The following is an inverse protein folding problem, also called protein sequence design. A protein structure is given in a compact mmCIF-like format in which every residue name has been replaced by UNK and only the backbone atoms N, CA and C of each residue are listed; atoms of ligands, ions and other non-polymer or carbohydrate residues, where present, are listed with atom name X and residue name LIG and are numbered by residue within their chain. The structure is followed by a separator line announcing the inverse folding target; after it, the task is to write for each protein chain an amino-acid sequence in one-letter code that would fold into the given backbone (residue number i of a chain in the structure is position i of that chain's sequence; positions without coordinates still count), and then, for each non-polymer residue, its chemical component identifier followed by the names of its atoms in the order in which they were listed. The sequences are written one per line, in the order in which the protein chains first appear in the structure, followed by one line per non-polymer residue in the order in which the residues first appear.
data_IF_170333363396
#
_entry.id   IF_170333363396
#
_cell.length_a   1.000
_cell.length_b   1.000
_cell.length_c   1.000
_cell.angle_alpha   90.00
_cell.angle_beta   90.00
_cell.angle_gamma   90.00
#
_symmetry.space_group_name_H-M   'P 1'
#
loop_
_entity.id
_entity.type
_entity.pdbx_description
1 polymer ?
#
# COMPACT_ATOMS: atom_id res chain seq x y z
N UNK A 1 3.88 -36.82 -15.03
CA UNK A 1 3.30 -36.39 -14.35
C UNK A 1 3.85 -34.89 -13.93
N UNK A 2 2.99 -33.81 -14.51
CA UNK A 2 3.63 -32.21 -14.19
C UNK A 2 3.43 -32.20 -12.94
N UNK A 3 4.56 -31.45 -12.08
CA UNK A 3 4.15 -31.32 -10.58
C UNK A 3 2.86 -30.21 -10.41
N UNK A 4 2.25 -30.36 -10.14
CA UNK A 4 0.71 -29.12 -9.46
C UNK A 4 1.66 -28.58 -7.93
N UNK A 5 1.01 -27.31 -8.23
CA UNK A 5 1.27 -26.45 -7.12
C UNK A 5 0.13 -25.79 -6.94
N UNK A 6 -0.14 -25.09 -5.79
CA UNK A 6 -1.42 -24.26 -5.31
C UNK A 6 -1.21 -22.94 -5.78
N UNK A 7 -2.18 -22.56 -6.36
CA UNK A 7 -2.25 -20.66 -6.73
C UNK A 7 -3.70 -20.18 -6.05
N UNK A 8 -3.51 -19.08 -5.18
CA UNK A 8 -4.94 -18.49 -4.83
C UNK A 8 -4.97 -17.25 -5.53
N UNK A 9 -5.99 -16.84 -5.91
CA UNK A 9 -6.85 -15.86 -6.27
C UNK A 9 -7.77 -15.10 -5.49
N UNK A 10 -7.40 -13.80 -5.24
CA UNK A 10 -8.16 -12.89 -3.76
C UNK A 10 -8.63 -11.67 -4.91
N UNK A 11 -9.67 -11.94 -4.74
CA UNK A 11 -10.59 -11.10 -6.10
C UNK A 11 -11.47 -9.53 -4.43
N UNK A 12 -11.96 -8.47 -4.88
CA UNK A 12 -12.19 -7.39 -3.63
C UNK A 12 -14.11 -8.95 -3.77
N UNK A 13 -14.33 -8.31 -2.10
CA UNK A 13 -15.66 -9.15 -1.89
C UNK A 13 -16.42 -8.20 -2.81
N UNK A 14 -17.99 -8.82 -3.08
CA UNK A 14 -19.17 -8.16 -3.29
C UNK A 14 -20.06 -8.01 -1.84
N UNK A 15 -20.91 -7.43 -2.45
CA UNK A 15 -22.02 -7.19 -0.77
C UNK A 15 -22.80 -8.16 -0.42
N UNK A 16 -22.39 -9.31 -0.77
CA UNK A 16 -23.03 -10.30 0.11
C UNK A 16 -21.02 -11.31 0.93
N UNK A 17 -20.63 -10.44 0.38
CA UNK A 17 -18.69 -11.07 0.83
C UNK A 17 -19.24 -12.94 0.54
N UNK A 18 -19.81 -13.09 -0.76
CA UNK A 18 -19.24 -14.52 -0.79
C UNK A 18 -18.28 -14.65 -1.97
N UNK A 19 -17.57 -15.63 -2.77
CA UNK A 19 -16.81 -15.69 -3.68
C UNK A 19 -15.75 -14.91 -3.99
N UNK A 20 -14.82 -14.72 -2.96
CA UNK A 20 -13.41 -14.19 -3.46
C UNK A 20 -12.13 -14.29 -3.36
N UNK A 21 -12.30 -15.25 -2.87
CA UNK A 21 -11.34 -16.43 -2.42
C UNK A 21 -11.10 -17.83 -3.56
N UNK A 22 -10.05 -18.02 -4.04
CA UNK A 22 -10.37 -19.10 -4.61
C UNK A 22 -9.19 -20.02 -5.09
N UNK A 23 -8.97 -21.07 -4.95
CA UNK A 23 -8.38 -21.95 -4.68
C UNK A 23 -8.24 -22.80 -6.05
N UNK A 24 -6.71 -22.67 -6.59
CA UNK A 24 -6.62 -23.72 -7.92
C UNK A 24 -4.85 -24.72 -7.85
N UNK A 25 -5.63 -25.80 -8.13
CA UNK A 25 -3.93 -26.35 -8.69
C UNK A 25 -3.51 -26.43 -9.89
N UNK A 26 -2.67 -26.02 -10.18
CA UNK A 26 -2.10 -24.87 -11.29
C UNK A 26 -0.64 -26.00 -11.64
N UNK A 27 0.11 -26.21 -12.72
CA UNK A 27 1.41 -26.65 -13.23
C UNK A 27 2.59 -25.68 -12.60
N UNK A 28 3.63 -26.26 -12.06
CA UNK A 28 4.57 -25.73 -11.29
C UNK A 28 5.60 -25.03 -12.48
N UNK A 29 5.19 -23.55 -12.86
CA UNK A 29 6.40 -23.28 -13.63
C UNK A 29 7.83 -23.37 -14.07
N UNK A 30 7.89 -23.37 -15.57
CA UNK A 30 9.39 -23.78 -15.85
C UNK A 30 10.24 -22.77 -15.25
N UNK A 31 11.28 -23.20 -15.18
CA UNK A 31 12.45 -22.52 -14.85
C UNK A 31 13.15 -21.12 -16.08
N UNK A 32 13.24 -19.70 -16.07
CA UNK A 32 14.03 -19.29 -16.83
C UNK A 32 15.00 -19.60 -17.13
N UNK A 33 15.88 -19.82 -18.41
CA UNK A 33 17.33 -19.98 -19.01
C UNK A 33 17.91 -18.87 -17.64
N UNK A 34 18.08 -17.65 -17.96
CA UNK A 34 18.41 -16.71 -16.92
C UNK A 34 18.07 -16.46 -15.92
N UNK A 35 16.69 -17.34 -15.03
CA UNK A 35 16.32 -16.47 -13.66
C UNK A 35 16.07 -17.51 -12.78
N UNK A 36 15.16 -17.60 -12.21
CA UNK A 36 15.15 -18.32 -11.29
C UNK A 36 13.47 -18.93 -10.69
N UNK A 37 13.31 -20.04 -10.14
CA UNK A 37 12.28 -19.98 -9.32
C UNK A 37 12.26 -20.19 -8.00
N UNK A 38 11.29 -19.38 -7.32
CA UNK A 38 11.40 -18.79 -6.19
C UNK A 38 10.14 -19.71 -5.45
N UNK A 39 10.00 -20.63 -4.16
CA UNK A 39 9.27 -21.44 -3.62
C UNK A 39 8.93 -20.02 -2.80
N UNK A 40 7.91 -19.98 -2.80
CA UNK A 40 7.25 -18.50 -2.30
C UNK A 40 6.44 -18.44 -0.74
N UNK A 41 7.25 -18.46 0.79
CA UNK A 41 7.07 -19.07 1.84
C UNK A 41 5.76 -17.60 2.46
N UNK A 42 6.42 -16.32 2.43
CA UNK A 42 5.16 -15.23 3.02
C UNK A 42 4.78 -14.33 1.81
N UNK A 43 3.64 -13.55 1.53
CA UNK A 43 3.11 -12.88 0.97
C UNK A 43 2.19 -11.84 2.04
N UNK A 44 2.21 -10.70 1.33
CA UNK A 44 1.78 -9.42 1.53
C UNK A 44 0.50 -9.65 1.47
N UNK A 45 -0.96 -9.83 2.39
CA UNK A 45 -2.27 -9.99 1.89
C UNK A 45 -2.96 -8.76 1.04
N UNK A 46 -3.83 -8.58 0.33
CA UNK A 46 -4.33 -7.45 -0.27
C UNK A 46 -5.10 -8.46 -1.55
N UNK A 47 -6.15 -7.55 -2.21
CA UNK A 47 -6.95 -8.67 -3.08
C UNK A 47 -6.75 -7.55 -4.24
N UNK A 48 -7.43 -7.73 -5.26
CA UNK A 48 -7.30 -6.72 -6.42
C UNK A 48 -8.86 -6.69 -7.03
N UNK A 49 -8.63 -5.17 -7.14
CA UNK A 49 -9.95 -5.02 -7.57
C UNK A 49 -10.53 -5.42 -8.95
N UNK A 50 -12.47 -6.15 -8.59
CA UNK A 50 -12.96 -5.91 -9.65
C UNK A 50 -12.82 -5.01 -10.99
N UNK A 51 -12.60 -5.20 -11.63
CA UNK A 51 -13.01 -4.81 -13.24
C UNK A 51 -14.32 -5.10 -13.59
N UNK A 52 -15.16 -3.49 -13.45
CA UNK A 52 -16.29 -3.68 -13.96
C UNK A 52 -16.94 -4.50 -14.90
N UNK A 53 -18.17 -5.37 -14.60
CA UNK A 53 -18.63 -5.70 -16.19
C UNK A 53 -18.77 -4.74 -16.97
N UNK A 54 -17.74 -4.67 -18.10
CA UNK A 54 -18.52 -4.11 -19.25
C UNK A 54 -19.77 -4.10 -19.94
N UNK A 55 -20.70 -3.36 -20.19
CA UNK A 55 -21.91 -3.58 -21.09
C UNK A 55 -21.51 -4.19 -22.40
N UNK A 56 -20.23 -4.42 -22.67
CA UNK A 56 -20.50 -5.49 -23.76
C UNK A 56 -20.75 -6.89 -23.84
N UNK A 57 -21.31 -7.74 -22.99
CA UNK A 57 -21.45 -8.99 -22.41
C UNK A 57 -22.85 -9.08 -22.45
N UNK A 58 -24.03 -8.61 -22.95
CA UNK A 58 -25.22 -9.26 -22.99
C UNK A 58 -25.75 -9.72 -24.33
N UNK A 59 -24.82 -11.49 -24.37
CA UNK A 59 -25.98 -12.08 -25.11
C UNK A 59 -26.35 -13.30 -24.74
N UNK A 60 -27.04 -13.17 -23.65
CA UNK A 60 -28.38 -14.13 -23.52
C UNK A 60 -29.60 -13.63 -23.54
N UNK A 61 -30.91 -14.05 -24.24
CA UNK A 61 -32.00 -13.68 -24.01
C UNK A 61 -33.01 -14.73 -22.75
N UNK A 62 -33.72 -13.43 -21.87
CA UNK A 62 -35.28 -13.91 -21.65
C UNK A 62 -35.81 -13.09 -20.95
N UNK A 63 -37.13 -12.45 -21.00
CA UNK A 63 -38.04 -11.22 -21.37
C UNK A 63 -38.70 -11.64 -19.59
N UNK A 64 -38.59 -10.81 -18.53
CA UNK A 64 -39.92 -10.13 -17.85
C UNK A 64 -39.48 -8.63 -17.70
N UNK A 65 -40.95 -8.19 -17.73
CA UNK A 65 -41.00 -6.74 -17.11
C UNK A 65 -41.44 -6.49 -15.80
N UNK A 66 -41.08 -5.22 -15.38
CA UNK A 66 -41.28 -4.58 -14.72
C UNK A 66 -40.69 -3.45 -14.73
N UNK A 67 -41.90 -1.82 -14.74
CA UNK A 67 -41.40 -0.55 -14.96
C UNK A 67 -41.12 -0.12 -14.15
N UNK A 68 -39.97 0.80 -14.01
CA UNK A 68 -39.65 2.05 -13.45
C UNK A 68 -39.39 2.98 -14.42
N UNK A 69 -39.34 4.37 -14.02
CA UNK A 69 -40.08 5.81 -14.84
C UNK A 69 -38.35 6.62 -14.92
N UNK A 70 -38.09 6.95 -16.30
CA UNK A 70 -37.09 7.89 -16.17
C UNK A 70 -37.23 9.27 -15.72
N UNK A 71 -35.84 9.65 -14.95
CA UNK A 71 -35.32 10.82 -14.81
C UNK A 71 -34.14 10.71 -14.04
N UNK A 72 -33.03 10.77 -14.30
CA UNK A 72 -31.89 11.70 -13.63
C UNK A 72 -31.13 10.76 -14.74
N UNK A 73 -29.82 12.13 -14.78
CA UNK A 73 -28.12 12.03 -15.40
C UNK A 73 -27.59 11.84 -14.19
N UNK A 74 -27.33 10.19 -14.66
CA UNK A 74 -26.28 9.87 -13.79
C UNK A 74 -25.83 8.46 -14.22
N UNK A 75 -24.75 7.78 -14.62
CA UNK A 75 -24.32 6.73 -14.75
C UNK A 75 -23.07 6.24 -15.05
N UNK A 76 -22.67 6.52 -14.98
CA UNK A 76 -20.73 5.40 -15.47
C UNK A 76 -20.28 5.61 -14.25
N UNK A 77 -20.43 4.52 -13.05
CA UNK A 77 -19.27 4.64 -12.03
C UNK A 77 -19.48 2.90 -11.79
N UNK A 78 -18.20 2.11 -11.56
CA UNK A 78 -18.59 0.97 -10.70
C UNK A 78 -19.34 1.23 -8.74
N UNK A 79 -20.56 0.79 -9.04
CA UNK A 79 -21.08 0.44 -8.06
C UNK A 79 -20.46 -0.63 -6.33
N UNK A 80 -19.70 0.33 -6.38
CA UNK A 80 -19.38 0.40 -4.74
C UNK A 80 -20.04 1.12 -3.92
N UNK A 81 -21.05 1.24 -3.47
CA UNK A 81 -21.69 2.24 -2.49
C UNK A 81 -20.71 2.03 -1.71
N UNK A 82 -19.98 3.08 -1.01
CA UNK A 82 -18.44 2.93 0.54
C UNK A 82 -20.08 2.76 1.66
N UNK A 83 -20.48 1.57 1.71
CA UNK A 83 -21.32 1.30 3.04
C UNK A 83 -20.58 1.28 4.17
N UNK A 84 -21.27 1.96 4.85
CA UNK A 84 -21.05 2.21 6.42
C UNK A 84 -19.76 1.48 6.51
N UNK A 85 -18.53 1.44 6.97
CA UNK A 85 -17.45 0.63 7.50
C UNK A 85 -16.73 -0.62 6.15
N UNK A 86 -16.71 -0.64 5.18
CA UNK A 86 -16.08 -1.28 4.52
C UNK A 86 -14.89 -0.14 3.72
N UNK A 87 -13.73 -0.57 3.07
CA UNK A 87 -12.69 -0.09 3.09
C UNK A 87 -11.91 -0.68 1.82
N UNK A 88 -11.54 -0.23 1.23
CA UNK A 88 -10.91 -0.53 -0.52
C UNK A 88 -9.71 -0.71 -0.04
N UNK A 89 -9.00 -2.00 0.04
CA UNK A 89 -7.86 -1.76 0.47
C UNK A 89 -7.13 -2.40 -0.95
N UNK A 90 -7.40 -2.43 -1.69
CA UNK A 90 -6.90 -3.49 -3.08
C UNK A 90 -5.62 -2.54 -4.04
N UNK A 91 -4.26 -2.87 -3.22
CA UNK A 91 -3.09 -1.78 -3.57
C UNK A 91 -1.80 -2.53 -4.19
N UNK A 92 -1.91 -3.64 -3.89
CA UNK A 92 -0.55 -4.47 -4.37
C UNK A 92 -1.00 -6.21 -4.51
N UNK A 93 -1.89 -6.19 -4.96
CA UNK A 93 -2.21 -8.02 -5.11
C UNK A 93 -1.34 -8.72 -5.59
N UNK A 94 -0.49 -9.41 -5.02
CA UNK A 94 0.13 -10.79 -5.04
C UNK A 94 1.62 -10.32 -5.41
N UNK A 95 1.96 -9.11 -5.34
CA UNK A 95 3.43 -8.40 -5.65
C UNK A 95 4.13 -8.63 -4.30
N UNK A 96 3.85 -8.80 -3.50
CA UNK A 96 4.60 -8.48 -2.41
C UNK A 96 5.09 -9.99 -1.79
N UNK A 97 5.78 -10.67 -1.96
CA UNK A 97 6.65 -12.10 -1.99
C UNK A 97 7.60 -12.08 -1.48
N UNK A 98 7.64 -12.89 -0.12
CA UNK A 98 9.35 -13.51 0.25
C UNK A 98 8.99 -15.32 0.44
N UNK A 99 10.77 -15.08 -0.04
CA UNK A 99 10.73 -17.03 -0.11
C UNK A 99 11.92 -17.30 -0.47
N UNK A 100 12.24 -18.52 -0.90
CA UNK A 100 13.50 -18.75 -0.94
C UNK A 100 13.77 -19.85 -2.37
N UNK A 101 14.92 -19.42 -2.90
CA UNK A 101 15.20 -20.29 -3.97
C UNK A 101 15.43 -21.54 -4.16
N UNK A 102 14.61 -21.66 -5.42
CA UNK A 102 14.23 -23.19 -5.11
C UNK A 102 14.83 -24.05 -6.58
N UNK A 103 15.26 -22.95 -7.58
CA UNK A 103 15.85 -23.51 -8.88
C UNK A 103 16.38 -22.11 -9.48
N UNK A 104 17.56 -22.55 -10.20
CA UNK A 104 18.29 -21.14 -10.91
C UNK A 104 18.21 -22.02 -12.40
N UNK A 105 18.02 -21.16 -13.63
CA UNK A 105 18.04 -21.61 -14.78
C UNK A 105 19.34 -21.90 -15.16
N UNK A 106 19.03 -22.89 -16.68
CA UNK A 106 20.30 -23.26 -17.19
C UNK A 106 21.32 -22.14 -17.58
N UNK A 107 21.03 -21.01 -17.84
CA UNK A 107 21.88 -20.20 -18.27
C UNK A 107 22.82 -18.98 -17.21
N UNK A 108 22.24 -19.23 -16.17
CA UNK A 108 23.12 -18.65 -15.05
C UNK A 108 23.91 -18.77 -14.69
N UNK A 109 24.89 -18.19 -14.71
CA UNK A 109 26.04 -18.12 -14.20
C UNK A 109 26.79 -18.97 -12.86
N UNK A 110 27.77 -19.36 -12.80
CA UNK A 110 27.78 -20.26 -11.54
C UNK A 110 28.38 -18.96 -10.28
N UNK A 111 28.84 -17.67 -10.74
CA UNK A 111 29.54 -16.51 -10.04
C UNK A 111 28.04 -15.71 -10.17
N UNK A 112 26.77 -15.65 -10.30
CA UNK A 112 25.82 -14.91 -10.31
C UNK A 112 24.77 -14.40 -8.73
N UNK A 113 26.12 -14.51 -7.69
CA UNK A 113 25.82 -14.23 -6.67
C UNK A 113 24.60 -14.73 -5.91
N UNK A 114 24.04 -15.60 -6.81
CA UNK A 114 22.82 -16.48 -6.28
C UNK A 114 23.09 -17.67 -5.88
N UNK A 115 22.21 -18.63 -4.99
CA UNK A 115 22.21 -20.21 -4.96
C UNK A 115 20.79 -20.29 -4.57
N UNK A 116 20.59 -21.93 -4.39
CA UNK A 116 19.30 -22.37 -3.79
C UNK A 116 19.43 -22.59 -2.62
N UNK A 117 18.48 -22.23 -2.18
CA UNK A 117 18.19 -22.10 -0.64
C UNK A 117 18.60 -20.89 -0.03
N UNK A 118 19.02 -19.36 -0.99
CA UNK A 118 18.86 -18.00 -0.77
C UNK A 118 17.60 -17.80 -0.30
N UNK A 119 17.45 -16.80 0.28
CA UNK A 119 16.12 -16.37 1.30
C UNK A 119 15.86 -14.86 0.13
N UNK A 120 14.64 -14.75 -0.53
CA UNK A 120 14.90 -13.87 -1.69
C UNK A 120 13.46 -13.06 -1.39
N UNK A 121 13.51 -11.62 -1.74
CA UNK A 121 12.54 -10.56 -1.78
C UNK A 121 12.25 -10.46 -3.43
N UNK A 122 11.42 -9.99 -4.29
CA UNK A 122 11.34 -9.92 -5.36
C UNK A 122 10.91 -8.49 -5.91
N UNK A 123 11.58 -7.86 -6.09
CA UNK A 123 11.14 -5.99 -6.68
C UNK A 123 10.71 -6.58 -7.74
N UNK A 124 9.25 -5.36 -7.97
CA UNK A 124 8.03 -5.23 -8.87
C UNK A 124 8.16 -5.23 -10.19
N UNK A 125 8.35 -6.31 -11.71
CA UNK A 125 8.81 -5.95 -12.45
C UNK A 125 7.60 -6.01 -13.47
N UNK A 126 6.88 -5.42 -14.74
CA UNK A 126 6.45 -5.65 -15.76
C UNK A 126 5.93 -7.17 -16.17
N UNK A 127 4.94 -7.14 -15.55
CA UNK A 127 4.41 -8.63 -16.03
C UNK A 127 4.55 -10.07 -14.84
N UNK A 128 4.68 -9.30 -13.48
CA UNK A 128 5.17 -10.63 -12.39
C UNK A 128 3.03 -11.38 -12.55
N UNK A 129 3.90 -12.70 -12.30
CA UNK A 129 2.49 -13.54 -12.32
C UNK A 129 1.86 -13.05 -11.36
N UNK A 130 0.36 -12.83 -11.45
CA UNK A 130 -0.80 -12.25 -10.76
C UNK A 130 -1.03 -13.46 -9.61
N UNK A 131 -0.39 -13.29 -8.26
CA UNK A 131 -1.27 -14.24 -7.34
C UNK A 131 -0.75 -14.98 -6.40
N UNK A 132 -1.19 -15.49 -5.27
CA UNK A 132 -0.60 -15.98 -4.51
C UNK A 132 -0.50 -17.78 -4.72
N UNK A 133 0.81 -17.45 -5.50
CA UNK A 133 1.38 -18.79 -5.87
C UNK A 133 2.38 -19.49 -5.11
N UNK A 134 2.74 -20.93 -4.53
CA UNK A 134 3.53 -21.78 -4.31
C UNK A 134 5.01 -21.46 -4.71
N UNK A 135 4.69 -21.60 -5.83
CA UNK A 135 6.08 -20.97 -6.65
C UNK A 135 6.03 -20.27 -7.81
N UNK A 136 6.80 -19.04 -7.63
CA UNK A 136 6.91 -17.86 -8.75
C UNK A 136 7.96 -17.86 -9.23
N UNK A 137 8.65 -17.50 -11.09
CA UNK A 137 9.14 -17.35 -11.78
C UNK A 137 9.68 -16.10 -11.90
N UNK A 138 11.03 -15.99 -12.40
CA UNK A 138 11.41 -14.44 -11.80
C UNK A 138 12.65 -14.59 -13.30
N UNK A 139 12.17 -13.58 -14.81
CA UNK A 139 13.00 -13.99 -15.82
C UNK A 139 14.72 -13.62 -15.94
N UNK A 140 14.71 -12.62 -14.39
CA UNK A 140 16.24 -12.40 -14.58
C UNK A 140 16.45 -11.81 -13.35
N UNK A 141 17.85 -12.32 -12.72
CA UNK A 141 17.81 -12.30 -11.02
C UNK A 141 18.19 -10.74 -10.41
N UNK A 142 18.37 -10.13 -11.72
CA UNK A 142 18.10 -8.34 -11.31
C UNK A 142 16.73 -8.18 -10.10
N UNK A 143 15.61 -8.74 -10.11
CA UNK A 143 14.58 -8.61 -9.95
C UNK A 143 14.76 -9.02 -8.65
N UNK A 144 15.94 -10.09 -7.90
CA UNK A 144 15.85 -10.31 -6.59
C UNK A 144 16.85 -9.89 -5.39
N UNK A 145 16.42 -9.58 -4.79
CA UNK A 145 17.32 -9.15 -3.05
C UNK A 145 17.30 -10.32 -2.39
N UNK A 146 18.69 -10.60 -1.57
CA UNK A 146 19.03 -11.27 -0.69
C UNK A 146 18.21 -11.04 0.81
N UNK A 147 17.46 -11.64 1.12
CA UNK A 147 17.43 -10.94 2.67
C UNK A 147 18.04 -11.93 3.72
N UNK A 148 19.05 -10.87 4.75
CA UNK A 148 19.52 -11.74 5.64
C UNK A 148 18.94 -12.76 6.96
N UNK A 149 19.65 -13.41 7.08
CA UNK A 149 18.79 -14.29 8.22
C UNK A 149 18.23 -14.12 9.30
N UNK A 150 18.84 -12.57 9.72
CA UNK A 150 18.64 -12.25 10.42
C UNK A 150 16.95 -11.66 10.72
N UNK A 151 16.43 -11.17 9.29
CA UNK A 151 14.86 -10.71 9.28
C UNK A 151 13.73 -11.97 8.89
N UNK A 152 12.88 -12.02 9.79
CA UNK A 152 11.89 -13.00 9.40
C UNK A 152 11.55 -12.83 7.92
N UNK A 153 11.29 -13.92 6.86
CA UNK A 153 10.59 -13.59 5.66
C UNK A 153 9.11 -13.27 5.91
N UNK A 154 8.27 -13.03 6.95
CA UNK A 154 6.94 -12.79 7.44
C UNK A 154 7.36 -10.76 7.16
N UNK A 155 8.13 -10.20 7.63
CA UNK A 155 9.08 -9.16 7.59
C UNK A 155 9.53 -8.68 6.32
N UNK A 156 9.88 -9.82 5.88
CA UNK A 156 10.91 -9.13 4.06
C UNK A 156 9.41 -8.89 3.22
N UNK A 157 8.41 -9.93 3.38
CA UNK A 157 7.42 -9.35 2.14
C UNK A 157 6.90 -8.61 2.44
N UNK A 158 6.76 -7.38 3.60
CA UNK A 158 6.22 -6.65 3.41
C UNK A 158 6.68 -4.98 2.33
N UNK A 159 8.21 -5.80 2.57
CA UNK A 159 9.31 -4.44 1.87
C UNK A 159 8.59 -3.90 0.58
N UNK A 160 8.67 -4.67 -0.43
CA UNK A 160 8.81 -4.57 -2.30
C UNK A 160 7.56 -3.99 -2.91
N UNK A 161 6.30 -3.88 -1.86
CA UNK A 161 5.88 -3.00 -2.33
C UNK A 161 5.39 -1.68 -1.67
N UNK A 162 4.49 -2.23 -0.24
CA UNK A 162 4.07 -1.28 0.80
C UNK A 162 4.88 -0.71 1.35
N UNK A 163 6.58 -0.85 1.98
CA UNK A 163 7.42 -0.36 2.51
C UNK A 163 8.47 0.47 1.54
N UNK A 164 8.25 0.01 0.34
CA UNK A 164 9.15 0.75 -0.73
C UNK A 164 8.58 2.12 -1.13
N UNK A 165 7.13 1.67 -1.45
CA UNK A 165 6.16 2.94 -1.64
C UNK A 165 6.10 4.05 -0.89
N UNK A 166 6.04 3.64 0.70
CA UNK A 166 6.22 4.36 1.73
C UNK A 166 7.56 5.23 1.66
N UNK A 167 8.73 4.99 1.06
CA UNK A 167 10.31 5.26 1.33
C UNK A 167 10.20 6.17 0.07
N UNK A 168 9.53 5.82 -0.74
CA UNK A 168 9.82 6.72 -2.11
C UNK A 168 8.69 7.84 -1.60
N UNK A 169 7.68 7.53 -1.21
CA UNK A 169 6.86 9.07 -1.06
C UNK A 169 7.90 9.55 0.33
N UNK A 170 8.44 9.37 1.33
CA UNK A 170 9.11 10.01 2.67
C UNK A 170 10.25 11.11 1.70
N UNK A 171 10.92 10.02 0.61
CA UNK A 171 11.99 10.70 -0.31
C UNK A 171 11.53 11.57 -1.09
N UNK A 172 10.31 11.89 -1.49
CA UNK A 172 9.89 13.53 -2.44
C UNK A 172 9.10 14.20 -1.37
N UNK A 173 8.48 13.86 0.04
CA UNK A 173 8.47 14.33 0.69
C UNK A 173 9.73 15.52 1.18
N UNK A 174 10.93 14.63 1.89
CA UNK A 174 12.25 15.45 2.35
C UNK A 174 12.80 16.07 0.96
N UNK A 175 12.74 16.52 -0.48
CA UNK A 175 12.83 16.96 -1.81
C UNK A 175 12.10 18.31 -1.07
N UNK A 176 10.66 18.16 -0.85
CA UNK A 176 9.93 19.50 -0.49
C UNK A 176 9.98 20.32 0.68
N UNK A 177 10.51 19.35 1.71
CA UNK A 177 10.80 19.89 3.21
C UNK A 177 11.96 20.91 2.84
N UNK A 178 13.21 20.04 2.56
CA UNK A 178 14.64 20.77 1.68
C UNK A 178 13.99 21.92 1.31
N UNK A 179 13.40 21.90 0.08
CA UNK A 179 12.86 23.42 -0.77
C UNK A 179 12.25 24.71 0.38
N UNK A 180 11.57 23.69 1.43
CA UNK A 180 10.80 25.23 1.98
C UNK A 180 11.43 25.63 3.55
N UNK A 181 12.26 24.31 4.08
CA UNK A 181 13.16 24.96 4.96
C UNK A 181 14.13 25.95 4.31
N UNK A 182 14.58 25.86 3.19
CA UNK A 182 15.46 26.92 1.94
C UNK A 182 14.83 28.58 2.31
N UNK A 183 13.41 28.50 1.80
CA UNK A 183 12.57 29.39 1.32
C UNK A 183 12.36 30.06 3.07
N UNK A 184 12.16 29.24 4.10
CA UNK A 184 11.69 29.93 5.39
C UNK A 184 12.80 30.43 6.23
N UNK A 185 13.72 29.82 5.75
CA UNK A 185 15.52 29.95 7.15
C UNK A 185 15.19 29.27 7.85
N UNK A 186 15.76 29.71 9.08
CA UNK A 186 15.84 29.13 10.47
C UNK A 186 14.82 28.77 11.23
N UNK A 187 13.80 29.46 11.34
CA UNK A 187 12.82 29.79 11.84
C UNK A 187 11.48 28.84 11.24
N UNK A 188 11.67 27.94 10.01
CA UNK A 188 11.23 27.53 9.18
C UNK A 188 10.34 26.13 10.07
N UNK A 189 9.32 25.90 10.48
CA UNK A 189 8.52 24.34 10.49
C UNK A 189 7.95 23.69 9.19
N UNK A 190 8.17 22.77 8.58
CA UNK A 190 7.59 22.27 7.90
C UNK A 190 6.60 20.91 8.53
N UNK A 191 5.75 21.17 8.08
CA UNK A 191 4.34 20.53 8.99
C UNK A 191 3.97 19.07 8.04
N UNK A 192 3.88 18.25 8.46
CA UNK A 192 3.43 16.99 8.05
C UNK A 192 2.36 16.00 8.39
N UNK A 193 1.38 16.19 7.39
CA UNK A 193 -0.02 15.32 8.11
C UNK A 193 0.17 13.83 7.15
N UNK A 194 0.23 12.55 7.66
CA UNK A 194 0.23 11.14 7.65
C UNK A 194 -1.10 11.04 7.90
N UNK A 195 -2.17 10.24 6.66
CA UNK A 195 -3.50 9.80 7.08
C UNK A 195 -3.52 8.62 7.01
N UNK A 196 -4.22 8.31 8.08
CA UNK A 196 -4.47 6.82 8.27
C UNK A 196 -3.43 5.70 9.45
N UNK A 197 -3.95 4.66 9.47
CA UNK A 197 -3.08 3.76 10.69
C UNK A 197 -2.54 2.47 9.83
N UNK A 198 -3.35 1.95 8.50
CA UNK A 198 -2.79 1.09 8.01
C UNK A 198 -1.40 0.94 6.99
N UNK A 199 -0.99 -0.58 7.19
CA UNK A 199 0.76 -0.72 6.54
C UNK A 199 1.60 0.73 6.35
N UNK A 200 0.61 0.97 5.26
CA UNK A 200 1.19 2.19 4.39
C UNK A 200 1.64 3.64 5.14
N UNK A 201 0.47 3.72 5.88
CA UNK A 201 0.86 4.84 6.49
C UNK A 201 1.85 4.50 7.91
N UNK A 202 1.60 3.57 8.65
CA UNK A 202 2.49 3.51 9.80
C UNK A 202 4.18 2.72 8.95
N UNK A 203 4.55 2.27 7.73
CA UNK A 203 5.53 2.49 7.05
C UNK A 203 6.46 3.88 6.85
N UNK A 204 5.27 4.85 6.45
CA UNK A 204 6.01 6.35 6.45
C UNK A 204 5.76 6.43 7.40
N UNK A 205 4.99 6.22 8.69
CA UNK A 205 5.71 7.14 9.82
C UNK A 205 6.63 6.59 10.57
N UNK A 206 7.33 5.51 10.64
CA UNK A 206 8.72 4.61 10.48
C UNK A 206 9.63 5.09 10.10
N UNK A 207 9.54 5.27 8.33
CA UNK A 207 10.80 6.19 7.61
C UNK A 207 10.73 7.20 8.03
N UNK A 208 9.69 8.03 7.71
CA UNK A 208 9.61 9.35 7.85
C UNK A 208 10.13 9.78 9.64
N UNK A 209 10.05 9.59 10.79
CA UNK A 209 10.89 9.56 11.91
C UNK A 209 12.21 8.63 11.53
N UNK A 210 12.68 8.05 10.88
CA UNK A 210 14.73 7.92 10.87
C UNK A 210 15.10 8.90 10.00
N UNK A 211 14.35 9.32 8.72
CA UNK A 211 14.89 10.50 7.91
C UNK A 211 14.60 11.88 8.31
N UNK A 212 13.47 12.04 9.08
CA UNK A 212 13.52 13.01 9.57
C UNK A 212 14.09 13.66 11.10
N UNK A 213 15.00 12.47 11.43
CA UNK A 213 15.63 12.43 12.86
C UNK A 213 16.50 13.65 13.21
N UNK A 214 17.24 13.80 12.34
CA UNK A 214 18.20 15.34 12.27
C UNK A 214 17.68 16.17 12.06
N UNK A 215 16.06 16.34 11.50
CA UNK A 215 15.37 17.93 10.99
C UNK A 215 13.96 17.97 12.51
N UNK A 216 14.45 17.11 13.12
CA UNK A 216 13.11 17.49 14.21
C UNK A 216 12.79 18.65 14.89
N UNK A 217 13.93 19.96 14.82
CA UNK A 217 13.37 21.40 14.84
C UNK A 217 12.73 21.65 13.61
N UNK A 218 12.56 21.39 12.43
CA UNK A 218 11.88 21.73 11.07
C UNK A 218 11.01 21.06 10.44
N UNK A 219 11.02 19.66 11.33
CA UNK A 219 9.57 18.83 11.13
C UNK A 219 8.79 18.60 12.01
N UNK A 220 7.34 18.74 11.64
CA UNK A 220 6.53 18.19 12.86
C UNK A 220 5.71 17.29 11.98
N UNK A 221 5.42 15.76 12.51
CA UNK A 221 4.71 15.02 12.04
C UNK A 221 3.28 14.82 12.90
N UNK A 222 2.30 14.55 12.05
CA UNK A 222 0.89 14.23 12.68
C UNK A 222 -0.14 13.81 12.10
N UNK A 223 -0.19 12.68 13.00
CA UNK A 223 -1.05 11.40 12.37
C UNK A 223 -2.89 11.71 12.47
N UNK A 224 -3.00 11.07 10.97
CA UNK A 224 -4.99 11.50 11.13
C UNK A 224 -5.09 9.93 11.37
N UNK A 225 -5.91 9.40 12.56
CA UNK A 225 -6.19 8.21 12.60
C UNK A 225 -7.83 8.08 12.41
N UNK A 226 -7.82 7.01 11.95
CA UNK A 226 -9.56 6.86 11.55
C UNK A 226 -10.04 6.29 12.36
N UNK A 227 -9.31 5.60 13.49
CA UNK A 227 -10.08 4.78 14.60
C UNK A 227 -9.83 5.07 15.59
N UNK A 228 -9.54 4.28 16.73
CA UNK A 228 -9.30 4.70 17.97
C UNK A 228 -8.26 3.75 18.79
N UNK A 229 -7.24 3.95 17.73
CA UNK A 229 -5.53 3.61 18.00
C UNK A 229 -4.73 4.73 17.50
N UNK A 230 -5.47 5.83 17.77
CA UNK A 230 -4.45 7.23 17.93
C UNK A 230 -3.77 7.22 18.98
N UNK A 231 -4.26 6.79 20.30
CA UNK A 231 -3.48 6.90 21.72
C UNK A 231 -1.99 5.69 21.37
N UNK A 232 -2.38 4.42 21.04
CA UNK A 232 -1.28 3.36 20.48
C UNK A 232 0.06 4.14 19.56
N UNK A 233 -0.70 4.88 18.86
CA UNK A 233 0.76 5.46 17.72
C UNK A 233 1.05 6.69 18.95
N UNK A 234 0.56 7.74 19.56
CA UNK A 234 1.22 8.51 20.07
C UNK A 234 1.61 7.93 21.61
N UNK A 235 1.71 6.78 21.55
CA UNK A 235 2.79 6.33 23.03
C UNK A 235 3.26 5.55 21.98
N UNK A 236 4.00 5.21 21.19
CA UNK A 236 4.90 4.64 20.39
C UNK A 236 5.85 5.53 19.79
N UNK A 237 5.52 6.60 19.37
CA UNK A 237 6.18 7.70 19.12
C UNK A 237 6.22 9.08 19.73
N UNK A 238 6.87 9.17 20.60
CA UNK A 238 6.68 10.41 22.06
C UNK A 238 6.70 12.10 21.03
N UNK A 239 7.10 12.08 19.86
CA UNK A 239 7.22 13.59 18.95
C UNK A 239 6.15 13.48 17.75
N UNK A 240 4.90 12.70 17.89
CA UNK A 240 3.99 12.73 17.10
C UNK A 240 2.86 13.47 17.64
N UNK A 241 2.06 14.55 17.04
CA UNK A 241 0.81 14.99 17.12
C UNK A 241 -0.14 14.00 16.70
N UNK A 242 -1.58 13.35 17.07
CA UNK A 242 -2.20 12.92 16.69
C UNK A 242 -4.00 12.91 16.63
N UNK A 243 -4.58 13.33 15.75
CA UNK A 243 -6.17 13.61 15.37
C UNK A 243 -6.98 12.46 15.12
N UNK A 244 -7.77 12.52 15.31
CA UNK A 244 -9.31 11.28 14.92
C UNK A 244 -9.49 11.90 13.94
N UNK A 245 -10.09 11.06 12.82
CA UNK A 245 -10.49 11.42 11.64
C UNK A 245 -11.74 10.67 11.79
N UNK A 246 -12.82 11.16 12.65
CA UNK A 246 -13.76 10.66 12.90
C UNK A 246 -15.04 10.77 11.70
N UNK A 247 -15.36 9.97 10.64
CA UNK A 247 -16.24 10.29 9.53
C UNK A 247 -17.59 10.69 10.03
N UNK A 248 -17.86 10.04 11.53
CA UNK A 248 -19.39 11.01 11.97
C UNK A 248 -18.95 12.12 12.29
N UNK A 249 -18.54 13.32 12.34
CA UNK A 249 -18.34 14.06 12.60
C UNK A 249 -18.33 15.35 11.49
N UNK A 250 -19.05 16.64 11.36
CA UNK A 250 -18.97 17.40 10.72
C UNK A 250 -17.91 17.97 9.98
N UNK A 251 -17.70 18.24 8.92
CA UNK A 251 -16.47 18.23 7.97
C UNK A 251 -15.47 19.66 8.51
N UNK A 252 -16.24 20.67 9.31
CA UNK A 252 -15.93 21.68 9.39
C UNK A 252 -14.96 21.94 11.19
N UNK A 253 -15.70 20.82 11.29
CA UNK A 253 -14.92 20.41 13.02
C UNK A 253 -13.40 19.36 12.72
N UNK A 254 -13.60 18.59 11.61
CA UNK A 254 -12.60 17.60 11.41
C UNK A 254 -11.32 18.37 11.06
N UNK A 255 -11.90 19.82 9.91
CA UNK A 255 -10.40 20.36 9.65
C UNK A 255 -9.93 21.15 10.81
N UNK A 256 -10.33 21.94 11.53
CA UNK A 256 -10.56 22.92 12.98
C UNK A 256 -9.28 22.31 13.64
N UNK A 257 -10.09 20.54 14.17
CA UNK A 257 -9.26 19.76 15.01
C UNK A 257 -7.79 19.33 14.40
N UNK A 258 -7.78 19.20 12.79
CA UNK A 258 -6.58 18.90 12.46
C UNK A 258 -5.61 19.91 12.04
N UNK A 259 -6.13 21.34 11.50
CA UNK A 259 -5.35 22.03 12.08
C UNK A 259 -4.78 22.25 13.58
N UNK A 260 -5.80 22.56 14.97
CA UNK A 260 -4.64 22.80 15.69
C UNK A 260 -4.25 21.59 16.48
N UNK A 261 -3.86 20.16 15.75
CA UNK A 261 -3.26 19.17 15.52
C UNK A 261 -1.98 19.71 14.98
N UNK A 262 -1.93 19.99 13.72
CA UNK A 262 -0.75 20.79 13.22
C UNK A 262 -0.38 22.23 13.34
N UNK A 263 -1.05 22.30 14.37
CA UNK A 263 -0.41 23.70 14.93
C UNK A 263 -0.75 24.88 13.90
N UNK A 264 -1.65 24.86 12.82
CA UNK A 264 -2.19 25.69 11.85
C UNK A 264 -1.99 24.53 10.65
N UNK A 265 -1.79 25.24 9.19
CA UNK A 265 -1.60 24.71 8.25
C UNK A 265 -0.68 23.60 8.07
N UNK A 266 -0.71 22.62 7.39
CA UNK A 266 -0.08 21.36 7.17
C UNK A 266 0.49 21.79 5.43
N UNK A 267 2.25 21.40 5.15
CA UNK A 267 2.66 21.76 3.89
C UNK A 267 2.65 20.72 3.06
N UNK A 268 2.22 19.17 3.68
CA UNK A 268 2.50 18.28 3.28
C UNK A 268 1.63 17.41 3.68
N UNK A 269 0.96 16.71 2.64
CA UNK A 269 -0.15 15.70 2.96
C UNK A 269 0.35 14.45 2.56
N UNK A 270 -0.18 13.07 2.96
CA UNK A 270 0.65 11.69 2.52
C UNK A 270 -1.10 10.84 2.84
N UNK A 271 -1.93 10.91 1.85
CA UNK A 271 -2.86 9.96 2.01
C UNK A 271 -2.97 8.91 1.27
N UNK A 272 -2.66 7.69 1.15
CA UNK A 272 -2.48 6.61 0.53
C UNK A 272 -4.27 6.04 0.00
N UNK A 273 -4.82 6.00 1.19
CA UNK A 273 -6.81 5.39 1.46
C UNK A 273 -7.35 6.60 0.71
N UNK A 274 -6.60 7.26 -0.31
CA UNK A 274 -7.95 8.64 -0.30
C UNK A 274 -8.87 8.50 -1.03
N UNK A 275 -9.95 9.42 -0.82
CA UNK A 275 -11.06 9.18 -0.90
C UNK A 275 -11.56 10.74 -1.68
N UNK A 276 -12.75 10.90 -2.61
CA UNK A 276 -12.86 12.35 -2.55
C UNK A 276 -13.70 12.99 -1.31
N UNK A 277 -13.72 13.00 -0.13
CA UNK A 277 -13.76 13.51 0.97
C UNK A 277 -12.54 14.02 1.94
N UNK A 278 -12.14 12.80 2.09
CA UNK A 278 -10.57 13.01 2.46
C UNK A 278 -9.45 14.18 2.11
N UNK A 279 -9.55 13.79 0.71
CA UNK A 279 -8.83 14.61 -0.26
C UNK A 279 -9.30 16.26 -0.11
N UNK A 280 -10.63 16.32 -0.21
CA UNK A 280 -11.07 17.89 0.41
C UNK A 280 -10.59 18.33 1.76
N UNK A 281 -10.85 17.32 2.20
CA UNK A 281 -10.18 17.69 3.65
C UNK A 281 -8.86 18.02 3.69
N UNK A 282 -8.14 17.40 3.59
CA UNK A 282 -6.65 17.59 3.45
C UNK A 282 -6.51 19.06 2.68
N UNK A 283 -6.87 18.84 1.14
CA UNK A 283 -6.82 20.42 0.79
C UNK A 283 -6.92 21.62 1.97
N UNK A 284 -8.16 21.26 2.77
CA UNK A 284 -8.55 22.35 3.69
C UNK A 284 -7.33 22.92 4.50
N UNK A 285 -6.76 22.22 5.01
CA UNK A 285 -5.65 21.82 6.05
C UNK A 285 -4.44 21.75 5.59
N UNK A 286 -4.26 22.17 4.13
CA UNK A 286 -2.85 22.33 3.30
C UNK A 286 -2.81 23.63 2.60
N UNK A 287 -1.16 24.50 3.53
CA UNK A 287 -0.90 25.29 2.94
C UNK A 287 -0.56 25.64 1.69
N UNK A 288 -0.70 27.35 1.40
CA UNK A 288 -0.02 27.34 0.25
C UNK A 288 1.18 26.79 -0.61
N UNK A 289 1.45 26.64 -1.67
CA UNK A 289 2.16 25.57 -2.69
C UNK A 289 2.34 24.60 -1.53
N UNK A 290 1.51 23.94 -0.97
CA UNK A 290 1.62 22.78 -0.09
C UNK A 290 1.50 21.99 -1.14
N UNK A 291 1.71 20.52 -0.80
CA UNK A 291 1.38 18.92 -1.76
C UNK A 291 0.45 18.10 -0.71
N UNK A 292 -0.21 17.21 -1.93
CA UNK A 292 -1.06 15.86 -1.13
C UNK A 292 -0.10 15.02 -1.99
N UNK A 293 0.21 13.77 -1.56
CA UNK A 293 0.53 12.66 -2.06
C UNK A 293 -0.64 11.62 -1.86
N UNK A 294 -0.70 11.38 -2.88
CA UNK A 294 -1.84 9.94 -3.19
C UNK A 294 -1.28 9.01 -4.31
N UNK A 295 -2.19 7.83 -3.93
CA UNK A 295 -1.74 6.66 -4.97
C UNK A 295 -2.44 7.13 -6.40
N UNK A 296 -1.74 6.54 -7.59
CA UNK A 296 -1.57 7.16 -8.90
C UNK A 296 -2.62 6.58 -9.41
N UNK A 297 -3.86 5.35 -9.20
CA UNK A 297 -4.65 5.39 -10.01
C UNK A 297 -5.79 6.27 -8.87
N UNK A 298 -5.93 6.69 -8.34
CA UNK A 298 -6.63 7.65 -7.21
C UNK A 298 -6.58 8.78 -7.78
N UNK A 299 -5.05 9.17 -7.77
CA UNK A 299 -4.56 10.68 -8.72
C UNK A 299 -5.74 10.61 -9.84
N UNK A 300 -5.79 9.60 -10.83
CA UNK A 300 -6.25 9.90 -12.23
C UNK A 300 -7.72 9.77 -11.85
N UNK A 301 -8.40 9.37 -11.10
CA UNK A 301 -9.64 9.48 -10.85
C UNK A 301 -10.38 10.55 -10.50
N UNK A 302 -9.36 11.38 -9.24
CA UNK A 302 -9.69 12.79 -8.16
C UNK A 302 -8.62 13.83 -9.69
N UNK A 303 -7.72 14.10 -9.96
CA UNK A 303 -7.36 15.13 -10.40
C UNK A 303 -8.23 15.93 -11.20
N UNK A 304 -9.19 15.36 -12.17
CA UNK A 304 -9.82 16.16 -13.08
C UNK A 304 -11.06 16.74 -11.94
N UNK A 305 -11.36 16.31 -10.59
CA UNK A 305 -12.35 17.09 -9.98
C UNK A 305 -11.51 17.89 -9.28
N UNK A 306 -10.33 17.63 -8.86
CA UNK A 306 -10.28 19.11 -7.78
C UNK A 306 -8.81 19.80 -8.83
N UNK A 307 -8.57 19.90 -9.79
CA UNK A 307 -7.54 20.51 -10.62
C UNK A 307 -7.65 21.71 -10.33
N UNK A 308 -8.95 22.36 -10.65
CA UNK A 308 -9.35 23.90 -10.61
C UNK A 308 -9.21 24.38 -9.60
N UNK A 309 -9.47 24.03 -8.07
CA UNK A 309 -9.52 23.82 -6.78
C UNK A 309 -8.13 23.94 -6.35
N UNK A 310 -7.43 23.28 -6.66
CA UNK A 310 -5.81 22.97 -6.66
C UNK A 310 -5.00 23.98 -7.19
N UNK A 311 -5.46 24.56 -8.03
CA UNK A 311 -4.58 26.02 -8.73
C UNK A 311 -5.31 27.16 -8.07
N UNK A 312 -6.73 26.73 -7.69
CA UNK A 312 -7.04 28.72 -6.85
C UNK A 312 -6.69 28.45 -5.24
N UNK A 313 -5.92 27.66 -4.86
CA UNK A 313 -5.42 27.48 -3.80
C UNK A 313 -3.75 27.40 -4.08
N UNK A 314 -3.66 27.67 -4.99
CA UNK A 314 -1.35 27.46 -5.10
C UNK A 314 -1.46 26.04 -4.12
N UNK A 315 -2.23 24.55 -4.70
CA UNK A 315 -1.90 23.54 -4.11
C UNK A 315 -1.14 22.63 -4.97
N UNK A 316 -0.86 21.37 -4.77
CA UNK A 316 -0.86 20.70 -5.96
C UNK A 316 -1.24 19.26 -5.08
N UNK A 317 -1.39 17.97 -6.10
CA UNK A 317 -1.71 16.87 -5.62
C UNK A 317 -1.13 15.97 -6.63
N UNK A 318 -0.13 15.07 -5.90
CA UNK A 318 0.86 14.61 -7.04
C UNK A 318 0.56 12.87 -6.36
N UNK A 319 0.60 12.30 -7.49
CA UNK A 319 1.00 10.54 -7.60
C UNK A 319 1.89 10.25 -6.74
N UNK A 320 1.92 9.29 -6.20
CA UNK A 320 3.26 8.66 -5.76
C UNK A 320 3.48 7.78 -6.34
N UNK A 321 4.88 7.94 -6.87
CA UNK A 321 5.46 6.58 -7.78
C UNK A 321 6.08 5.53 -7.26
N UNK A 322 6.58 4.65 -8.00
CA UNK A 322 7.19 3.45 -7.39
C UNK A 322 8.70 3.51 -6.93
N UNK A 323 9.11 3.00 -5.84
CA UNK A 323 10.28 3.36 -5.61
C UNK A 323 11.18 2.26 -6.20
N UNK A 324 12.91 2.56 -5.94
CA UNK A 324 13.90 1.96 -6.91
C UNK A 324 14.65 0.50 -6.37
N UNK A 325 14.96 0.15 -7.26
CA UNK A 325 15.72 -1.25 -6.85
C UNK A 325 16.70 -1.25 -5.78
N UNK A 326 17.81 0.19 -5.87
CA UNK A 326 18.73 0.91 -4.66
C UNK A 326 17.93 0.94 -3.70
N UNK A 327 16.60 1.68 -3.34
CA UNK A 327 15.71 1.80 -2.45
C UNK A 327 15.63 0.62 -1.82
N UNK A 328 14.99 0.05 -2.41
CA UNK A 328 14.16 -1.52 -1.93
C UNK A 328 15.11 -2.50 -1.23
N UNK A 329 17.02 -2.34 -1.54
CA UNK A 329 17.98 -2.87 -1.07
C UNK A 329 18.34 -1.71 0.34
N UNK A 330 18.40 -0.82 0.27
CA UNK A 330 18.44 0.47 1.19
C UNK A 330 17.48 0.12 2.34
N UNK A 331 16.41 -0.14 1.76
CA UNK A 331 15.08 -0.88 3.26
C UNK A 331 15.55 -1.95 3.78
N UNK A 332 16.04 -2.86 3.19
CA UNK A 332 16.31 -4.48 3.39
C UNK A 332 17.44 -4.17 4.52
N UNK A 333 18.24 -3.23 4.07
CA UNK A 333 19.68 -3.16 5.38
C UNK A 333 19.05 -2.18 6.13
N UNK A 334 18.02 -1.47 6.11
CA UNK A 334 17.74 -0.52 7.76
C UNK A 334 16.77 -1.61 8.84
N UNK A 335 16.19 -2.34 7.62
CA UNK A 335 15.00 -3.23 8.50
C UNK A 335 16.00 -4.47 9.26
N UNK A 336 16.80 -5.26 8.25
CA UNK A 336 17.96 -6.42 8.89
C UNK A 336 18.56 -6.00 9.96
N UNK A 337 19.13 -4.04 10.58
CA UNK A 337 19.98 -3.97 11.49
C UNK A 337 18.63 -3.25 12.27
N UNK A 338 17.86 -3.08 12.46
CA UNK A 338 16.98 -2.69 13.58
C UNK A 338 16.85 -1.11 13.26
N UNK A 339 17.37 -0.61 12.68
CA UNK A 339 17.26 0.94 12.45
C UNK A 339 15.83 1.59 11.94
N UNK A 340 15.07 0.78 11.20
CA UNK A 340 13.67 0.73 10.87
C UNK A 340 13.23 -0.45 11.32
N UNK A 341 12.03 -0.36 12.75
CA UNK A 341 11.75 -1.52 12.93
C UNK A 341 10.34 -1.34 12.26
N UNK A 342 9.45 -2.92 11.77
CA UNK A 342 8.24 -2.96 10.78
C UNK A 342 7.52 -2.37 11.39
N UNK A 343 6.00 -1.80 10.80
CA UNK A 343 4.89 -2.06 11.63
C UNK A 343 4.03 -2.93 12.15
N UNK A 344 3.81 -3.20 12.57
CA UNK A 344 2.57 -4.57 13.12
C UNK A 344 2.46 -5.44 12.21
N UNK A 345 2.45 -6.58 12.43
CA UNK A 345 1.34 -7.62 11.26
C UNK A 345 1.52 -8.90 11.95
N UNK A 346 0.31 -9.51 11.41
CA UNK A 346 -0.42 -10.78 11.67
C UNK A 346 -0.01 -11.67 10.59
N UNK A 347 0.45 -12.83 11.05
CA UNK A 347 0.53 -13.93 10.06
C UNK A 347 -0.45 -15.16 9.86
N UNK A 348 -0.93 -15.18 9.29
CA UNK A 348 -1.92 -15.92 8.51
C UNK A 348 -1.75 -17.44 7.83
N UNK A 349 -1.97 -18.44 8.43
CA UNK A 349 -2.07 -19.83 7.06
C UNK A 349 -2.65 -19.02 5.67
N UNK A 350 -2.11 -19.11 4.27
CA UNK A 350 -2.82 -19.16 3.26
C UNK A 350 -4.11 -19.66 3.23
N UNK A 351 -4.44 -20.56 3.85
CA UNK A 351 -6.17 -21.42 3.48
C UNK A 351 -7.04 -20.74 4.40
N UNK A 352 -6.73 -19.96 5.17
CA UNK A 352 -7.70 -18.67 5.54
C UNK A 352 -7.53 -17.03 5.08
N UNK A 353 -7.24 -16.83 3.65
CA UNK A 353 -7.09 -16.47 3.03
C UNK A 353 -8.71 -15.32 3.14
N UNK A 354 -10.12 -16.27 3.11
CA UNK A 354 -11.35 -15.97 3.26
C UNK A 354 -10.89 -15.10 4.22
N UNK A 355 -10.39 -15.41 5.33
CA UNK A 355 -11.12 -14.59 6.65
C UNK A 355 -10.23 -13.58 7.01
N UNK A 356 -8.81 -13.60 6.21
CA UNK A 356 -7.66 -12.23 6.12
C UNK A 356 -8.63 -11.39 5.77
N UNK A 357 -9.73 -11.46 4.00
CA UNK A 357 -10.15 -10.72 3.45
C UNK A 357 -11.29 -9.94 4.22
N UNK A 358 -11.89 -10.61 4.67
CA UNK A 358 -13.45 -10.11 5.66
C UNK A 358 -12.46 -9.37 6.84
N UNK A 359 -11.59 -9.89 7.62
CA UNK A 359 -10.95 -8.84 8.08
C UNK A 359 -10.65 -7.58 7.72
N UNK A 360 -10.16 -7.35 6.53
CA UNK A 360 -9.47 -6.41 5.66
C UNK A 360 -10.29 -5.32 6.10
N UNK A 361 -11.36 -5.62 5.25
CA UNK A 361 -12.56 -5.19 4.92
C UNK A 361 -13.11 -4.39 5.89
N UNK A 362 -13.33 -5.55 7.16
CA UNK A 362 -14.05 -4.75 8.21
C UNK A 362 -12.56 -3.83 8.94
N UNK A 363 -11.90 -3.78 8.97
CA UNK A 363 -10.54 -2.97 9.17
C UNK A 363 -9.91 -3.52 10.60
N UNK A 364 -10.42 -4.63 10.89
CA UNK A 364 -9.85 -5.98 12.08
C UNK A 364 -8.41 -6.01 12.13
N UNK A 365 -7.81 -6.15 11.40
CA UNK A 365 -6.25 -6.21 10.99
C UNK A 365 -5.40 -4.66 11.39
N UNK A 366 -4.79 -5.17 12.75
CA UNK A 366 -3.87 -3.65 13.08
C UNK A 366 -2.47 -4.18 12.03
N UNK A 367 -2.50 -3.04 11.25
CA UNK A 367 -0.68 -2.77 10.21
C UNK A 367 -1.06 -3.44 9.37
N UNK A 368 -0.66 -4.78 9.34
CA UNK A 368 -0.78 -5.65 7.98
C UNK A 368 -0.86 -7.35 8.21
N UNK A 369 -1.46 -7.52 7.04
CA UNK A 369 -1.79 -9.19 6.78
C UNK A 369 -0.32 -10.01 6.28
N UNK A 370 -0.12 -10.90 6.66
CA UNK A 370 1.00 -11.89 5.89
C UNK A 370 0.33 -13.30 5.58
N UNK A 371 0.43 -13.78 4.05
CA UNK A 371 -0.21 -14.96 3.89
C UNK A 371 1.15 -15.98 3.92
N UNK A 372 0.84 -17.04 4.77
CA UNK A 372 2.22 -18.16 4.93
C UNK A 372 1.80 -19.34 4.04
N UNK A 373 1.88 -19.88 3.01
CA UNK A 373 2.18 -20.89 2.05
C UNK A 373 2.79 -22.13 2.44
N UNK A 374 4.35 -22.00 3.72
CA UNK A 374 5.22 -23.16 4.12
C UNK A 374 5.30 -22.87 5.42
N UNK A 375 5.22 -23.56 6.32
CA UNK A 375 6.26 -22.75 7.42
C UNK A 375 7.63 -22.38 7.13
N UNK A 376 7.91 -21.30 8.07
CA UNK A 376 9.10 -21.11 8.09
C UNK A 376 9.94 -22.09 8.97
N UNK A 377 10.75 -22.00 8.47
CA UNK A 377 12.06 -22.92 9.36
C UNK A 377 12.47 -21.85 10.39
#
# INVERSE_FOLDING_TARGET
MNKLCRQLSIESPNVNGRDCVFSFDVPVPDVPINGARIRVVCAGACYHPRRSPSLTSLTSVSSSSSLVTETSVEGDFPVSMPHYGVRDAALFPGYEVAGIVESLGTGVSDDCNYAIGDRVILYPFDGIPNGYVEYLVVPDLKYLIKVPDTMPLSVAAMLPAGALLAMNTVFAAHEHVQKLVKERGDNGVCKILIVGTGGLALWTLRIAAYYFHSMQDKVTITVASLRDDGLLMAQEFQRINVVEWNERLYEKQLIERTMDACQGLCDIVIDFGTTSRSLHRSMQCLSKNGVVFVIKDVADRLLPKFSRRAEEREQSIKPVEPGTLEQLNELVQLVSSGKVEPPPHTVYPAEEAMDVVHKLCHSEIHGRAILRFYPAD
#
